data_IF_876781130184
#
_entry.id   IF_876781130184
#
_cell.length_a   1.000
_cell.length_b   1.000
_cell.length_c   1.000
_cell.angle_alpha   90.00
_cell.angle_beta   90.00
_cell.angle_gamma   90.00
#
_symmetry.space_group_name_H-M   'P 1'
#
loop_
_entity.id
_entity.type
_entity.pdbx_description
1 polymer ?
#
# COMPACT_ATOMS: atom_id res chain seq x y z
N UNK A 1 8.52 -13.50 -1.03
CA UNK A 1 7.72 -12.59 -2.11
C UNK A 1 8.38 -12.02 -2.98
N UNK A 2 8.12 -11.56 -4.30
CA UNK A 2 9.20 -11.39 -4.83
C UNK A 2 8.40 -10.04 -6.32
N UNK A 3 7.61 -10.45 -6.68
CA UNK A 3 6.77 -9.83 -7.43
C UNK A 3 5.46 -8.70 -6.80
N UNK A 4 5.31 -8.12 -7.99
CA UNK A 4 3.60 -7.05 -7.60
C UNK A 4 2.31 -8.48 -7.46
N UNK A 5 2.50 -9.32 -9.00
CA UNK A 5 1.66 -10.43 -8.80
C UNK A 5 1.34 -11.00 -7.91
N UNK A 6 2.73 -11.51 -7.12
CA UNK A 6 2.36 -12.18 -5.54
C UNK A 6 1.81 -11.12 -4.50
N UNK A 7 2.37 -9.62 -4.23
CA UNK A 7 1.42 -8.71 -3.43
C UNK A 7 0.24 -8.31 -4.06
N UNK A 8 -0.69 -8.70 -4.91
CA UNK A 8 -1.63 -8.78 -5.42
C UNK A 8 -2.92 -9.95 -5.04
N UNK A 9 -2.34 -10.99 -5.06
CA UNK A 9 -2.54 -12.62 -4.72
C UNK A 9 -2.10 -12.74 -3.06
N UNK A 10 -1.46 -11.84 -2.29
CA UNK A 10 -1.83 -12.00 -0.91
C UNK A 10 -2.93 -10.72 -0.36
N UNK A 11 -3.21 -9.33 -1.07
CA UNK A 11 -3.72 -8.67 -0.39
C UNK A 11 -5.32 -9.27 -0.96
N UNK A 12 -5.68 -10.40 -1.69
CA UNK A 12 -6.90 -10.92 -2.45
C UNK A 12 -7.27 -12.21 -1.59
N UNK A 13 -6.23 -12.37 -0.98
CA UNK A 13 -6.09 -13.69 0.20
C UNK A 13 -6.49 -12.82 1.64
N UNK A 14 -5.97 -11.30 1.99
CA UNK A 14 -6.38 -11.03 2.94
C UNK A 14 -7.92 -10.52 2.94
N UNK A 15 -8.22 -9.72 1.56
CA UNK A 15 -9.83 -9.32 1.52
C UNK A 15 -10.32 -10.99 1.62
N UNK A 16 -10.26 -11.94 1.17
CA UNK A 16 -11.42 -13.41 1.49
C UNK A 16 -11.15 -13.72 3.21
N UNK A 17 -10.67 -13.23 4.13
CA UNK A 17 -9.86 -13.91 5.56
C UNK A 17 -10.76 -12.29 6.55
N UNK A 18 -11.11 -11.42 5.87
CA UNK A 18 -11.32 -10.56 6.66
C UNK A 18 -12.76 -10.04 6.45
N UNK A 19 -13.71 -10.09 7.64
CA UNK A 19 -15.05 -9.34 8.10
C UNK A 19 -15.11 -8.18 7.09
N UNK A 20 -16.37 -8.03 6.02
CA UNK A 20 -16.51 -7.10 5.62
C UNK A 20 -16.70 -5.61 5.76
N UNK A 21 -16.44 -5.66 7.38
CA UNK A 21 -17.16 -4.27 8.41
C UNK A 21 -15.86 -4.40 9.04
N UNK A 22 -14.73 -5.20 8.80
CA UNK A 22 -13.87 -5.25 9.07
C UNK A 22 -12.50 -3.06 8.86
N UNK A 23 -12.14 -2.65 9.63
CA UNK A 23 -11.25 -1.54 9.06
C UNK A 23 -10.14 -2.33 8.57
N UNK A 24 -9.54 -3.09 8.66
CA UNK A 24 -8.25 -3.53 8.04
C UNK A 24 -8.87 -3.81 6.52
N UNK A 25 -9.68 -4.14 6.60
CA UNK A 25 -10.56 -4.36 5.19
C UNK A 25 -10.45 -3.35 4.57
N UNK A 26 -11.22 -2.31 5.21
CA UNK A 26 -11.53 -1.01 4.08
C UNK A 26 -10.28 -0.03 3.53
N UNK A 27 -9.05 -0.80 4.44
CA UNK A 27 -7.76 -0.06 3.86
C UNK A 27 -7.00 -1.03 3.34
N UNK A 28 -6.98 -2.20 3.57
CA UNK A 28 -7.07 -3.43 1.76
C UNK A 28 -7.55 -3.27 0.56
N UNK A 29 -9.07 -3.14 0.49
CA UNK A 29 -9.84 -2.73 -0.72
C UNK A 29 -9.18 -1.78 -1.22
N UNK A 30 -8.82 -0.64 -0.42
CA UNK A 30 -8.29 0.66 -1.18
C UNK A 30 -6.70 0.45 -2.05
N UNK A 31 -6.12 0.02 -0.87
CA UNK A 31 -4.76 -0.35 -1.33
C UNK A 31 -4.66 -1.35 -2.90
N UNK A 32 -5.23 -2.95 -2.44
CA UNK A 32 -5.26 -3.76 -3.90
C UNK A 32 -6.33 -2.79 -4.77
N UNK A 33 -7.37 -2.07 -4.76
CA UNK A 33 -7.91 -1.09 -6.11
C UNK A 33 -6.33 -0.32 -6.71
N UNK A 34 -5.71 0.49 -5.88
CA UNK A 34 -4.35 1.35 -6.32
C UNK A 34 -3.58 0.46 -7.04
N UNK A 35 -3.21 -0.47 -6.72
CA UNK A 35 -2.38 -1.49 -7.00
C UNK A 35 -2.57 -2.07 -7.99
N UNK A 36 -3.63 -2.66 -8.62
CA UNK A 36 -4.10 -3.04 -9.76
C UNK A 36 -4.01 -1.49 -10.90
N UNK A 37 -4.79 -0.78 -10.40
CA UNK A 37 -4.75 0.39 -11.22
C UNK A 37 -3.23 0.85 -11.57
N UNK A 38 -2.41 0.85 -10.77
CA UNK A 38 -1.08 1.47 -11.30
C UNK A 38 -0.02 0.18 -11.79
N UNK A 39 -0.39 -1.00 -11.57
CA UNK A 39 -0.25 -2.01 -12.99
C UNK A 39 -0.44 -1.81 -14.03
N UNK A 40 -1.75 -1.78 -14.56
CA UNK A 40 -2.21 -1.11 -15.28
C UNK A 40 -1.83 0.02 -16.18
N UNK A 41 -1.40 0.89 -15.62
CA UNK A 41 -0.52 2.07 -16.04
C UNK A 41 0.46 1.99 -16.19
N UNK A 42 1.36 1.10 -15.56
CA UNK A 42 2.54 0.53 -15.71
C UNK A 42 3.32 -0.25 -16.80
N UNK A 43 2.01 -0.65 -17.42
CA UNK A 43 2.54 -1.55 -18.61
C UNK A 43 2.61 -0.88 -20.38
N UNK A 44 3.01 0.33 -20.30
CA UNK A 44 3.35 1.39 -21.00
C UNK A 44 4.24 1.71 -20.91
N UNK A 45 4.77 2.48 -19.68
CA UNK A 45 5.63 3.48 -19.01
C UNK A 45 6.82 2.61 -18.93
N UNK A 46 8.18 3.29 -19.81
CA UNK A 46 9.49 3.13 -20.03
C UNK A 46 10.27 4.34 -18.31
N UNK A 47 10.57 2.56 -17.21
CA UNK A 47 11.57 3.18 -16.17
C UNK A 47 12.98 2.87 -16.27
N UNK A 48 14.05 3.85 -15.76
CA UNK A 48 15.29 3.58 -16.21
C UNK A 48 15.84 2.74 -15.05
N UNK A 49 15.16 1.98 -13.96
CA UNK A 49 15.68 0.89 -12.69
C UNK A 49 14.11 0.54 -12.85
N UNK A 50 13.86 -0.73 -13.67
CA UNK A 50 12.30 -0.95 -13.19
C UNK A 50 12.95 -2.37 -12.12
N UNK A 51 14.09 -2.38 -12.00
CA UNK A 51 13.98 -3.69 -10.90
C UNK A 51 14.01 -3.24 -9.53
N UNK A 52 14.56 -2.06 -9.51
CA UNK A 52 14.77 -1.21 -8.08
C UNK A 52 12.84 -1.04 -7.86
N UNK A 53 12.20 -0.43 -8.96
CA UNK A 53 10.78 0.01 -8.34
C UNK A 53 10.09 -1.21 -7.90
N UNK A 54 10.06 -2.28 -9.04
CA UNK A 54 9.32 -3.66 -8.32
C UNK A 54 9.67 -4.17 -7.05
N UNK A 55 11.34 -4.01 -6.63
CA UNK A 55 11.54 -4.15 -5.40
C UNK A 55 10.90 -3.10 -4.26
N UNK A 56 11.38 -1.97 -4.49
CA UNK A 56 10.60 -1.14 -4.00
C UNK A 56 8.55 -1.24 -3.44
N UNK A 57 8.33 -1.58 -4.66
CA UNK A 57 6.78 -2.43 -3.95
C UNK A 57 6.30 -3.25 -3.41
N UNK A 58 7.64 -4.26 -3.42
CA UNK A 58 7.35 -5.72 -2.63
C UNK A 58 8.20 -5.25 -1.36
N UNK A 59 9.05 -4.73 -0.90
CA UNK A 59 9.22 -4.04 0.34
C UNK A 59 8.34 -3.27 0.96
N UNK A 60 7.57 -2.44 -0.04
CA UNK A 60 6.81 -1.55 0.76
C UNK A 60 4.98 -2.53 1.23
N UNK A 61 4.62 -2.99 0.14
CA UNK A 61 3.91 -4.18 0.68
C UNK A 61 3.94 -5.52 2.10
N UNK A 62 4.84 -5.63 1.59
CA UNK A 62 5.68 -6.09 2.93
C UNK A 62 5.76 -5.79 4.46
N UNK A 63 5.73 -4.97 4.59
CA UNK A 63 5.32 -3.84 5.86
C UNK A 63 3.94 -4.10 6.21
N UNK A 64 2.89 -4.02 5.06
CA UNK A 64 1.56 -3.63 5.49
C UNK A 64 1.16 -5.65 5.88
N UNK A 65 1.88 -6.43 5.24
CA UNK A 65 1.95 -7.89 5.68
C UNK A 65 2.31 -8.06 6.95
N UNK A 66 3.11 -7.69 7.21
CA UNK A 66 3.97 -8.05 8.48
C UNK A 66 3.21 -7.48 9.24
N UNK A 67 2.46 -6.21 9.19
CA UNK A 67 1.70 -5.80 10.35
C UNK A 67 0.27 -6.65 10.74
N UNK A 68 -0.46 -6.93 9.30
CA UNK A 68 -1.40 -7.87 9.67
C UNK A 68 -1.10 -9.32 10.03
N UNK A 69 -0.01 -10.21 9.84
CA UNK A 69 0.50 -11.34 10.55
C UNK A 69 0.61 -11.02 11.61
N UNK A 70 1.49 -9.92 12.36
CA UNK A 70 1.50 -9.51 13.55
C UNK A 70 0.19 -9.57 14.65
N UNK A 71 -0.84 -9.34 14.26
CA UNK A 71 -2.28 -8.73 14.54
C UNK A 71 -2.84 -10.42 14.41
N UNK A 72 -2.68 -11.38 13.38
CA UNK A 72 -3.49 -12.55 13.03
C UNK A 72 -2.72 -13.53 13.75
N UNK A 73 -1.59 -13.64 14.19
CA UNK A 73 -0.69 -14.10 15.43
C UNK A 73 -0.84 -13.97 17.08
N UNK A 74 -1.18 -12.55 17.39
CA UNK A 74 -1.66 -12.17 18.34
C UNK A 74 0.26 -11.62 19.19
N UNK A 75 0.83 -11.36 17.67
CA UNK A 75 2.21 -10.53 18.13
C UNK A 75 2.06 -8.79 18.49
N UNK A 76 2.95 -8.46 18.98
CA UNK A 76 3.08 -6.87 18.96
C UNK A 76 2.74 -6.59 17.15
N UNK A 77 1.61 -5.10 16.92
CA UNK A 77 1.40 -4.52 15.82
C UNK A 77 2.22 -3.59 15.88
N UNK A 78 3.11 -3.24 14.85
CA UNK A 78 4.00 -2.01 14.50
C UNK A 78 3.41 -0.64 15.30
N UNK A 79 3.91 0.30 15.64
CA UNK A 79 3.22 1.03 16.11
C UNK A 79 2.57 2.27 15.32
N UNK A 80 3.18 2.49 14.40
CA UNK A 80 2.17 2.83 13.27
C UNK A 80 1.05 2.25 12.71
N UNK A 81 0.83 1.16 13.14
CA UNK A 81 0.00 0.71 12.08
C UNK A 81 -1.46 0.15 13.82
N UNK A 82 -0.83 0.29 14.59
CA UNK A 82 -1.73 0.16 15.96
C UNK A 82 -2.89 0.85 16.23
N UNK A 83 -3.16 2.34 16.08
CA UNK A 83 -4.73 2.63 16.10
C UNK A 83 -5.45 2.39 15.16
N UNK A 84 -5.05 1.54 13.64
CA UNK A 84 -6.12 1.27 12.72
C UNK A 84 -6.19 -0.58 13.30
N UNK A 85 -5.62 -0.75 13.55
CA UNK A 85 -5.71 -2.70 14.13
C UNK A 85 -6.57 -2.34 15.59
N UNK A 86 -6.24 -1.55 16.67
CA UNK A 86 -6.88 -1.69 18.08
C UNK A 86 -8.66 -0.84 17.65
N UNK A 87 -8.63 -0.16 16.62
CA UNK A 87 -9.87 0.14 16.34
C UNK A 87 -10.46 -0.77 15.76
N UNK A 88 -9.95 -1.56 14.66
CA UNK A 88 -10.44 -2.07 13.25
C UNK A 88 -12.13 -2.80 13.18
N UNK A 89 -12.76 -2.90 14.76
CA UNK A 89 -13.74 -3.35 14.81
C UNK A 89 -15.14 -2.29 16.00
N UNK A 90 -14.49 -1.34 15.85
CA UNK A 90 -15.49 -0.18 16.86
C UNK A 90 -16.41 0.57 16.13
N UNK A 91 -17.64 0.36 16.71
CA UNK A 91 -18.87 0.80 15.82
C UNK A 91 -18.48 2.54 15.96
N UNK A 92 -19.59 2.77 14.87
CA UNK A 92 -19.22 4.54 14.47
C UNK A 92 -18.36 5.10 13.97
N UNK A 93 -17.27 4.42 14.05
CA UNK A 93 -16.51 4.64 12.74
C UNK A 93 -16.41 4.59 11.50
N UNK A 94 -16.36 5.75 10.51
CA UNK A 94 -17.13 5.39 9.00
C UNK A 94 -15.83 4.74 8.06
N UNK A 95 -16.37 3.90 6.97
CA UNK A 95 -15.28 2.72 6.63
C UNK A 95 -14.07 4.00 5.77
N UNK A 96 -14.27 5.05 5.50
CA UNK A 96 -13.08 6.48 5.12
C UNK A 96 -12.10 6.18 6.03
N UNK A 97 -12.31 6.34 7.18
CA UNK A 97 -11.78 6.75 8.43
C UNK A 97 -10.43 5.64 8.50
N UNK A 98 -10.96 4.26 8.52
CA UNK A 98 -10.13 3.14 8.04
C UNK A 98 -8.88 3.60 7.23
N UNK A 99 -9.62 3.17 5.93
CA UNK A 99 -8.87 3.50 4.77
C UNK A 99 -7.70 4.71 5.16
N UNK A 100 -7.87 5.81 5.51
CA UNK A 100 -7.26 6.30 5.79
C UNK A 100 -6.03 6.66 7.06
N UNK A 101 -6.42 6.08 8.03
CA UNK A 101 -5.39 5.48 9.35
C UNK A 101 -4.39 4.47 8.50
N UNK A 102 -4.93 3.47 7.41
CA UNK A 102 -3.81 2.87 6.97
C UNK A 102 -3.33 3.32 6.03
N UNK A 103 -3.51 4.42 5.30
CA UNK A 103 -2.91 4.98 4.67
C UNK A 103 -1.81 5.67 5.21
N UNK A 104 -1.96 6.82 5.50
CA UNK A 104 -1.08 7.23 7.76
C UNK A 104 -0.14 6.38 7.33
N UNK A 105 -0.52 5.12 8.25
CA UNK A 105 0.37 4.37 8.55
C UNK A 105 1.39 3.96 7.34
N UNK A 106 1.44 3.14 6.18
CA UNK A 106 1.63 2.58 5.18
C UNK A 106 2.17 3.91 4.65
N UNK A 107 1.66 5.42 3.72
CA UNK A 107 2.82 6.03 2.95
C UNK A 107 3.53 6.74 4.02
N UNK A 108 3.01 7.70 5.43
CA UNK A 108 3.99 8.60 5.96
C UNK A 108 4.85 7.49 6.99
N UNK A 109 5.07 6.18 7.20
CA UNK A 109 5.70 5.84 7.88
C UNK A 109 6.20 4.37 6.54
N UNK A 110 5.94 3.97 6.56
CA UNK A 110 6.49 2.08 5.80
C UNK A 110 7.03 2.97 4.69
N UNK A 111 6.79 4.03 3.69
CA UNK A 111 7.47 4.15 2.37
C UNK A 111 8.70 4.34 2.45
N UNK A 112 8.73 5.39 4.15
CA UNK A 112 10.51 5.96 4.04
C UNK A 112 11.58 4.66 4.34
N UNK A 113 10.83 3.78 5.02
CA UNK A 113 11.45 2.35 5.63
C UNK A 113 11.89 1.68 4.51
N UNK A 114 11.04 1.36 3.98
CA UNK A 114 10.96 0.06 2.37
C UNK A 114 11.56 1.56 1.09
N UNK A 115 11.97 2.48 1.22
CA UNK A 115 12.80 3.04 0.36
C UNK A 115 14.30 3.19 1.24
N UNK A 116 14.80 3.15 2.46
CA UNK A 116 15.96 3.03 2.85
C UNK A 116 16.44 1.39 2.81
N UNK A 117 15.61 0.51 2.50
CA UNK A 117 15.80 -0.90 3.16
C UNK A 117 15.90 -1.06 1.61
N UNK A 118 15.62 -1.03 0.45
CA UNK A 118 15.72 -1.02 -1.04
C UNK A 118 16.87 -0.80 -1.05
N UNK A 119 17.28 0.60 -0.87
CA UNK A 119 18.40 1.31 -1.46
C UNK A 119 19.31 0.67 -0.83
N UNK A 120 19.73 0.28 0.56
CA UNK A 120 20.33 -0.63 0.92
C UNK A 120 20.75 -1.67 0.07
N UNK A 121 19.92 -2.34 0.18
CA UNK A 121 19.86 -4.10 -0.44
C UNK A 121 20.27 -3.84 -2.10
N UNK A 122 20.43 -2.33 -2.68
CA UNK A 122 20.96 -2.75 -4.12
C UNK A 122 22.30 -1.26 -3.96
N UNK A 123 22.47 -1.01 -2.86
CA UNK A 123 23.93 -0.49 -2.86
C UNK A 123 24.05 0.97 -3.05
N UNK A 124 22.94 1.50 -3.13
CA UNK A 124 22.52 2.73 -3.53
C UNK A 124 22.19 4.00 -2.50
N UNK A 125 22.96 5.02 -2.52
CA UNK A 125 22.47 6.20 -1.87
C UNK A 125 21.21 6.70 -2.04
N UNK A 126 20.51 7.04 -1.43
CA UNK A 126 20.06 8.21 -1.80
C UNK A 126 19.81 9.30 -1.75
N UNK A 127 19.57 9.87 -3.47
CA UNK A 127 20.27 11.06 -3.56
C UNK A 127 19.43 11.36 -5.19
N UNK A 128 19.04 12.76 -5.18
CA UNK A 128 18.00 13.19 -5.85
C UNK A 128 18.03 13.30 -8.02
N UNK A 129 19.87 13.30 -7.99
CA UNK A 129 19.91 12.90 -9.34
C UNK A 129 19.93 11.57 -10.04
N UNK A 130 19.76 10.36 -9.05
CA UNK A 130 20.08 9.49 -9.36
C UNK A 130 18.56 8.76 -10.66
N UNK A 131 18.78 7.25 -11.23
CA UNK A 131 17.90 6.88 -11.98
C UNK A 131 16.55 6.86 -11.32
N UNK A 132 17.02 6.03 -10.05
CA UNK A 132 16.14 5.73 -8.58
C UNK A 132 14.89 6.62 -8.38
N UNK A 133 15.59 7.90 -8.21
CA UNK A 133 14.84 8.56 -8.27
C UNK A 133 13.88 9.26 -8.78
N UNK A 134 14.18 9.49 -10.20
CA UNK A 134 13.40 10.25 -11.48
C UNK A 134 12.32 9.01 -11.44
N UNK A 135 12.43 7.86 -11.27
CA UNK A 135 11.63 6.92 -11.77
C UNK A 135 10.62 7.13 -10.41
N UNK A 136 11.20 6.98 -9.05
CA UNK A 136 10.19 7.11 -7.84
C UNK A 136 9.40 8.90 -8.19
N UNK A 137 9.92 9.72 -8.88
CA UNK A 137 9.00 10.81 -9.09
C UNK A 137 8.12 10.62 -10.49
N UNK A 138 7.83 9.76 -10.94
CA UNK A 138 7.50 9.14 -12.37
C UNK A 138 6.18 8.40 -11.63
N UNK A 139 6.89 7.63 -10.35
CA UNK A 139 5.34 6.73 -10.18
C UNK A 139 4.40 8.45 -9.65
N UNK A 140 4.49 9.33 -9.08
CA UNK A 140 3.67 10.01 -8.84
C UNK A 140 2.51 10.70 -9.82
N UNK A 141 3.05 10.49 -10.91
CA UNK A 141 2.15 11.09 -12.19
C UNK A 141 0.91 9.73 -12.89
N UNK A 142 1.81 8.75 -12.43
CA UNK A 142 0.76 7.73 -12.53
C UNK A 142 -0.33 7.71 -11.55
N UNK A 143 0.12 7.54 -10.08
CA UNK A 143 -0.66 8.19 -9.34
C UNK A 143 -1.79 9.02 -9.03
N UNK A 144 -1.21 9.93 -9.69
CA UNK A 144 -2.24 10.95 -10.00
C UNK A 144 -3.80 10.71 -10.92
N UNK A 145 -3.10 10.27 -12.35
CA UNK A 145 -3.83 9.33 -13.43
C UNK A 145 -5.12 8.24 -12.31
N UNK A 146 -4.36 7.37 -11.14
CA UNK A 146 -5.15 6.54 -10.76
C UNK A 146 -5.92 6.77 -9.75
N UNK A 147 -6.00 7.97 -9.11
CA UNK A 147 -6.59 9.03 -7.72
C UNK A 147 -7.88 9.04 -8.30
N UNK A 148 -7.86 9.83 -9.43
CA UNK A 148 -9.60 9.99 -10.61
C UNK A 148 -9.83 9.03 -10.90
N UNK A 149 -9.63 7.61 -10.52
CA UNK A 149 -10.41 6.38 -10.93
C UNK A 149 -10.49 6.13 -9.95
N UNK A 150 -9.81 5.72 -8.72
CA UNK A 150 -9.97 5.91 -7.35
C UNK A 150 -11.27 6.33 -6.65
N UNK A 151 -11.10 7.72 -6.78
CA UNK A 151 -11.90 8.55 -5.80
C UNK A 151 -13.17 8.35 -6.49
N UNK A 152 -13.84 8.08 -8.09
CA UNK A 152 -15.00 7.93 -8.40
C UNK A 152 -15.49 6.48 -8.05
N UNK A 153 -14.67 5.27 -7.07
CA UNK A 153 -15.03 4.33 -7.04
C UNK A 153 -15.58 4.32 -5.64
N UNK A 154 -14.62 5.17 -4.16
CA UNK A 154 -14.92 5.52 -3.38
C UNK A 154 -16.31 6.38 -3.44
N UNK A 155 -16.69 6.95 -4.31
CA UNK A 155 -17.82 8.43 -4.25
C UNK A 155 -18.76 7.15 -4.31
N UNK A 156 -18.76 6.18 -5.56
CA UNK A 156 -20.09 5.27 -5.73
C UNK A 156 -20.35 4.18 -4.86
N UNK A 157 -19.07 3.59 -3.67
CA UNK A 157 -19.43 2.81 -3.11
C UNK A 157 -19.36 2.97 -1.45
N UNK A 158 -19.09 4.08 -1.17
CA UNK A 158 -19.36 4.73 0.18
C UNK A 158 -19.47 6.02 0.64
N UNK A 159 -20.79 6.55 0.09
CA UNK A 159 -21.93 7.00 0.32
C UNK A 159 -23.25 5.83 0.88
N UNK A 160 -22.76 4.78 1.39
CA UNK A 160 -23.67 4.13 2.08
C UNK A 160 -23.83 4.94 3.04
N UNK A 161 -24.61 5.37 3.31
CA UNK A 161 -25.37 5.97 4.84
C UNK A 161 -26.69 4.96 5.31
#
# INVERSE_FOLDING_TARGET
>A
METVAEVIARMAAIEGSLATHDGVARFNDLYLAVTREVEKNLAGEAFEDQRFLTRLDVVFAGLYFTAVDAAASGAPVPRAWQPLFDARTRPKIAPIQFALAGMNAHINHDLCLALVATCREFGIDLDTGTPQHRDYLKVNRILERVESVVKLRFKQGLVGV
#
